data_IF_587193177098
#
_entry.id   IF_587193177098
#
_cell.length_a   1.000
_cell.length_b   1.000
_cell.length_c   1.000
_cell.angle_alpha   90.00
_cell.angle_beta   90.00
_cell.angle_gamma   90.00
#
_symmetry.space_group_name_H-M   'P 1'
#
loop_
_entity.id
_entity.type
_entity.pdbx_description
1 polymer ?
#
# COMPACT_ATOMS: atom_id res chain seq x y z
N UNK A 1 30.85 -9.91 65.20
CA UNK A 1 31.79 -10.02 63.96
C UNK A 1 31.43 -10.81 62.59
N UNK A 2 30.49 -12.15 62.58
CA UNK A 2 30.57 -12.64 61.29
C UNK A 2 30.01 -12.12 60.83
N UNK A 3 28.53 -11.53 61.17
CA UNK A 3 27.55 -11.20 60.32
C UNK A 3 28.21 -9.88 59.28
N UNK A 4 28.96 -9.12 59.85
CA UNK A 4 30.10 -8.00 59.36
C UNK A 4 31.15 -8.57 58.21
N UNK A 5 31.57 -9.24 58.37
CA UNK A 5 32.20 -9.84 57.51
C UNK A 5 31.83 -10.89 56.45
N UNK A 6 30.37 -11.23 56.25
CA UNK A 6 29.81 -11.86 55.78
C UNK A 6 29.02 -10.75 54.81
N UNK A 7 28.98 -9.41 55.29
CA UNK A 7 27.99 -8.27 54.65
C UNK A 7 29.34 -7.78 53.76
N UNK A 8 30.42 -7.61 54.10
CA UNK A 8 31.91 -7.00 53.53
C UNK A 8 31.66 -7.66 52.56
N UNK A 9 32.46 -9.17 52.01
CA UNK A 9 32.39 -10.51 51.21
C UNK A 9 31.23 -10.43 50.37
N UNK A 10 30.16 -10.10 51.09
CA UNK A 10 28.97 -10.47 49.92
C UNK A 10 29.05 -8.70 48.97
N UNK A 11 29.51 -7.69 49.62
CA UNK A 11 29.34 -6.24 48.84
C UNK A 11 30.75 -6.72 47.50
N UNK A 12 31.55 -6.77 48.14
CA UNK A 12 32.81 -6.94 47.44
C UNK A 12 32.95 -7.95 46.43
N UNK A 13 31.80 -9.14 46.61
CA UNK A 13 31.71 -9.79 45.72
C UNK A 13 30.86 -9.19 44.51
N UNK A 14 29.49 -8.72 45.36
CA UNK A 14 28.58 -7.84 43.87
C UNK A 14 29.41 -6.49 43.34
N UNK A 15 30.56 -5.86 43.75
CA UNK A 15 31.30 -5.01 43.16
C UNK A 15 32.44 -5.30 42.06
N UNK A 16 33.01 -6.71 41.84
CA UNK A 16 33.96 -7.49 41.56
C UNK A 16 32.85 -8.30 40.21
N UNK A 17 31.87 -8.69 40.83
CA UNK A 17 30.83 -8.94 39.35
C UNK A 17 30.15 -7.88 38.54
N UNK A 18 29.63 -7.44 39.35
CA UNK A 18 29.78 -6.18 38.05
C UNK A 18 30.40 -5.45 37.31
N UNK A 19 31.41 -4.86 37.93
CA UNK A 19 32.85 -4.39 36.79
C UNK A 19 33.29 -5.61 35.99
N UNK A 20 32.85 -7.02 36.61
CA UNK A 20 33.40 -8.17 35.54
C UNK A 20 32.63 -8.14 34.09
N UNK A 21 30.95 -7.53 34.60
CA UNK A 21 30.02 -7.76 33.77
C UNK A 21 30.23 -6.13 32.77
N UNK A 22 30.37 -5.63 33.20
CA UNK A 22 30.44 -4.36 32.65
C UNK A 22 32.25 -4.18 31.43
N UNK A 23 33.14 -5.35 31.62
CA UNK A 23 34.02 -5.80 30.93
C UNK A 23 33.96 -6.80 29.80
N UNK A 24 32.64 -7.02 29.59
CA UNK A 24 32.75 -8.40 28.75
C UNK A 24 32.80 -9.81 28.73
N UNK A 25 33.55 -9.61 30.24
CA UNK A 25 34.27 -11.47 30.47
C UNK A 25 33.24 -11.81 30.94
N UNK A 26 33.16 -13.39 30.17
CA UNK A 26 32.07 -14.08 30.36
C UNK A 26 31.37 -14.75 31.88
N UNK A 27 30.39 -14.79 31.75
CA UNK A 27 29.76 -14.53 32.99
C UNK A 27 30.01 -16.08 34.18
N UNK A 28 30.57 -17.00 32.99
CA UNK A 28 30.89 -18.30 33.61
C UNK A 28 32.46 -18.16 35.01
N UNK A 29 32.95 -17.31 34.43
CA UNK A 29 34.80 -17.52 34.60
C UNK A 29 34.49 -17.01 36.10
N UNK A 30 33.49 -15.56 36.42
CA UNK A 30 33.36 -15.40 37.88
C UNK A 30 32.24 -15.71 38.72
N UNK A 31 31.23 -16.40 38.32
CA UNK A 31 30.15 -16.83 39.08
C UNK A 31 30.19 -17.85 39.85
N UNK A 32 31.68 -18.68 39.74
CA UNK A 32 32.21 -19.69 40.11
C UNK A 32 32.85 -19.41 41.29
N UNK A 33 32.40 -20.13 42.47
CA UNK A 33 32.59 -20.14 43.87
C UNK A 33 34.30 -19.88 44.39
N UNK A 34 35.10 -20.98 43.37
CA UNK A 34 36.31 -21.19 43.30
C UNK A 34 37.03 -20.17 43.72
N UNK A 35 36.70 -19.34 43.22
CA UNK A 35 38.18 -17.78 43.63
C UNK A 35 38.01 -17.07 45.01
N UNK A 36 36.74 -18.28 45.67
CA UNK A 36 36.43 -17.49 46.98
C UNK A 36 37.24 -18.54 48.17
N UNK A 37 37.49 -19.75 47.48
CA UNK A 37 37.79 -20.74 48.50
C UNK A 37 39.25 -20.76 48.39
N UNK A 38 39.68 -20.25 47.75
CA UNK A 38 41.34 -19.26 47.59
C UNK A 38 41.41 -18.53 48.79
N UNK A 39 40.58 -17.25 48.67
CA UNK A 39 40.58 -16.57 49.72
C UNK A 39 40.16 -16.37 50.87
N UNK A 40 39.11 -17.35 51.22
CA UNK A 40 39.10 -17.87 52.62
C UNK A 40 40.09 -18.58 53.35
N UNK A 41 41.40 -19.11 52.65
CA UNK A 41 41.95 -19.76 53.53
C UNK A 41 43.15 -19.34 54.20
N UNK A 42 43.22 -17.61 53.97
CA UNK A 42 43.97 -16.86 55.20
C UNK A 42 43.69 -16.62 56.33
N UNK A 43 42.36 -17.01 56.77
CA UNK A 43 41.58 -16.66 57.77
C UNK A 43 41.24 -18.05 58.68
N UNK A 44 42.26 -19.09 59.27
CA UNK A 44 41.95 -19.52 59.65
C UNK A 44 42.70 -19.54 61.29
N UNK A 45 41.36 -19.27 62.22
CA UNK A 45 41.47 -19.25 63.33
C UNK A 45 40.59 -20.38 64.16
N UNK A 46 41.11 -21.32 64.69
CA UNK A 46 40.65 -22.88 65.33
C UNK A 46 39.81 -22.80 65.81
N UNK A 47 38.64 -22.02 66.24
CA UNK A 47 37.65 -22.58 67.28
C UNK A 47 36.59 -22.40 67.02
N UNK A 48 36.31 -22.22 65.41
CA UNK A 48 34.44 -21.44 65.09
C UNK A 48 34.16 -22.50 64.14
N UNK A 49 34.09 -24.18 64.20
CA UNK A 49 33.88 -25.17 63.19
C UNK A 49 32.56 -25.00 63.08
N UNK A 50 31.67 -24.88 63.75
CA UNK A 50 30.18 -25.28 63.78
C UNK A 50 28.87 -23.90 63.44
N UNK A 51 29.80 -22.86 63.95
CA UNK A 51 28.77 -21.98 63.21
C UNK A 51 29.70 -21.21 61.60
N UNK A 52 30.53 -21.54 61.38
CA UNK A 52 30.99 -21.70 59.88
C UNK A 52 30.55 -22.24 58.77
N UNK A 53 30.46 -23.15 58.99
CA UNK A 53 29.06 -23.86 57.89
C UNK A 53 28.11 -23.30 57.73
N UNK A 54 27.26 -23.74 58.60
CA UNK A 54 25.60 -23.04 58.64
C UNK A 54 25.65 -21.50 58.00
N UNK A 55 26.71 -20.61 58.38
CA UNK A 55 27.28 -19.09 58.04
C UNK A 55 27.24 -19.50 55.99
N UNK A 56 28.10 -20.04 55.94
CA UNK A 56 28.71 -20.63 54.57
C UNK A 56 27.31 -20.76 53.63
N UNK A 57 27.00 -21.56 53.80
CA UNK A 57 25.36 -22.07 53.25
C UNK A 57 24.47 -20.84 53.36
N UNK A 58 24.45 -19.88 53.90
CA UNK A 58 23.10 -18.76 54.23
C UNK A 58 24.19 -17.88 52.54
N UNK A 59 24.69 -17.85 53.21
CA UNK A 59 26.37 -16.83 51.84
C UNK A 59 26.47 -17.49 50.65
N UNK A 60 26.47 -18.82 50.71
CA UNK A 60 26.20 -19.29 49.45
C UNK A 60 24.80 -19.21 48.76
N UNK A 61 23.58 -19.49 49.57
CA UNK A 61 22.40 -18.67 49.16
C UNK A 61 22.09 -17.61 48.61
N UNK A 62 22.56 -16.86 49.34
CA UNK A 62 22.53 -15.25 48.89
C UNK A 62 23.18 -15.04 47.57
N UNK A 63 24.35 -15.31 47.57
CA UNK A 63 25.57 -15.04 46.20
C UNK A 63 24.54 -15.86 45.06
N UNK A 64 24.17 -17.12 45.15
CA UNK A 64 23.52 -17.87 44.23
C UNK A 64 22.29 -17.18 43.84
N UNK A 65 20.98 -16.50 44.42
CA UNK A 65 20.27 -16.06 44.26
C UNK A 65 20.32 -14.48 43.98
N UNK A 66 21.19 -13.99 44.51
CA UNK A 66 22.27 -12.28 43.72
C UNK A 66 22.48 -12.91 42.14
N UNK A 67 23.34 -14.00 41.84
CA UNK A 67 23.56 -14.21 40.22
C UNK A 67 22.12 -14.76 39.91
N UNK A 68 21.79 -15.21 40.13
CA UNK A 68 20.38 -15.95 39.25
C UNK A 68 19.82 -14.66 38.98
N UNK A 69 19.31 -13.88 40.17
CA UNK A 69 18.90 -12.22 39.66
C UNK A 69 19.09 -11.65 39.03
N UNK A 70 20.67 -11.16 38.77
CA UNK A 70 21.74 -10.73 37.71
C UNK A 70 21.34 -11.23 36.46
N UNK A 71 21.48 -13.10 36.51
CA UNK A 71 21.49 -13.27 35.23
C UNK A 71 20.17 -13.35 34.41
N UNK A 72 19.10 -13.19 35.15
CA UNK A 72 17.21 -13.00 35.16
C UNK A 72 17.34 -11.97 34.13
N UNK A 73 18.12 -10.91 35.28
CA UNK A 73 18.10 -9.37 34.46
C UNK A 73 18.64 -9.04 33.02
N UNK A 74 19.75 -9.75 33.24
CA UNK A 74 21.11 -9.44 31.80
C UNK A 74 19.75 -10.50 30.83
N UNK A 75 19.49 -11.94 31.03
CA UNK A 75 18.64 -12.00 30.39
C UNK A 75 17.59 -11.48 29.11
N UNK A 76 16.98 -11.09 30.39
CA UNK A 76 15.63 -10.07 29.92
C UNK A 76 16.27 -8.71 28.76
N UNK A 77 17.48 -8.11 29.27
CA UNK A 77 18.06 -7.08 28.32
C UNK A 77 18.33 -7.77 27.34
N UNK A 78 19.06 -8.92 27.29
CA UNK A 78 19.50 -9.38 25.97
C UNK A 78 18.34 -9.47 24.95
N UNK A 79 17.36 -10.42 25.63
CA UNK A 79 16.02 -10.55 24.91
C UNK A 79 15.35 -9.03 24.06
N UNK A 80 15.02 -8.45 25.22
CA UNK A 80 14.80 -6.88 24.35
C UNK A 80 15.72 -6.72 23.32
N UNK A 81 16.81 -6.06 23.51
CA UNK A 81 17.91 -6.00 22.16
C UNK A 81 17.51 -6.38 21.35
N UNK A 82 17.50 -7.60 20.91
CA UNK A 82 17.09 -8.78 19.72
C UNK A 82 15.85 -8.34 19.45
N UNK A 83 14.92 -8.20 20.22
CA UNK A 83 13.66 -8.15 20.06
C UNK A 83 13.43 -7.15 19.45
N UNK A 84 14.09 -5.43 19.68
CA UNK A 84 13.88 -4.60 18.59
C UNK A 84 14.73 -4.38 17.84
N UNK A 85 15.86 -5.17 17.48
CA UNK A 85 16.59 -5.41 16.16
C UNK A 85 15.90 -6.17 15.51
N UNK A 86 15.08 -7.26 15.44
CA UNK A 86 14.35 -7.85 15.04
C UNK A 86 13.23 -7.23 14.57
N UNK A 87 12.59 -5.88 15.13
CA UNK A 87 11.31 -5.05 15.03
C UNK A 87 11.81 -3.97 13.76
N UNK A 88 13.13 -3.69 14.28
CA UNK A 88 14.02 -2.64 13.01
C UNK A 88 13.81 -3.54 11.67
N UNK A 89 14.55 -4.41 11.84
CA UNK A 89 15.13 -4.69 10.66
C UNK A 89 13.58 -5.63 9.53
N UNK A 90 12.76 -6.21 10.29
CA UNK A 90 11.48 -6.73 9.58
C UNK A 90 10.33 -5.91 9.56
N UNK A 91 10.12 -4.70 10.48
CA UNK A 91 8.97 -4.15 10.10
C UNK A 91 8.16 -2.89 8.88
N UNK A 92 9.80 -2.30 8.46
CA UNK A 92 9.69 -1.71 7.47
C UNK A 92 9.44 -2.51 6.02
N UNK A 93 10.36 -3.54 5.57
CA UNK A 93 10.37 -4.38 4.36
C UNK A 93 9.40 -5.08 4.24
N UNK A 94 8.33 -5.52 5.56
CA UNK A 94 7.30 -6.37 5.42
C UNK A 94 5.85 -5.70 5.15
N UNK A 95 5.97 -4.16 5.62
CA UNK A 95 5.19 -3.48 5.83
C UNK A 95 5.72 -2.96 4.15
N UNK A 96 6.64 -2.85 3.43
CA UNK A 96 6.89 -2.35 1.88
C UNK A 96 6.03 -3.23 0.93
N UNK A 97 6.29 -4.84 1.04
CA UNK A 97 6.25 -5.91 0.66
C UNK A 97 4.32 -6.08 0.89
N UNK A 98 3.68 -6.16 1.82
CA UNK A 98 2.40 -5.93 1.95
C UNK A 98 1.85 -4.88 1.25
N UNK A 99 1.58 -3.58 1.04
CA UNK A 99 1.43 -2.49 0.63
C UNK A 99 1.15 -2.74 -1.00
N UNK A 100 2.78 -3.51 -2.10
CA UNK A 100 2.69 -3.53 -2.98
C UNK A 100 1.74 -4.78 -3.62
N UNK A 101 1.52 -5.97 -2.59
CA UNK A 101 0.07 -6.74 -3.00
C UNK A 101 0.51 -7.58 -4.10
N UNK A 102 1.92 -7.97 -4.37
CA UNK A 102 2.34 -9.04 -5.54
C UNK A 102 2.12 -10.89 -4.91
N UNK A 103 1.48 -11.47 -5.96
CA UNK A 103 2.08 -12.76 -6.02
C UNK A 103 3.24 -13.41 -5.13
N UNK A 104 4.34 -12.43 -5.30
CA UNK A 104 5.35 -13.10 -4.46
C UNK A 104 5.38 -12.21 -2.89
N UNK A 105 4.54 -11.77 -2.77
CA UNK A 105 4.32 -10.98 -1.12
C UNK A 105 4.87 -11.99 -0.50
N UNK A 106 4.18 -13.32 0.02
CA UNK A 106 4.30 -13.78 1.21
C UNK A 106 5.86 -14.87 1.06
N UNK A 107 6.30 -15.19 -0.56
CA UNK A 107 7.09 -15.60 -0.91
C UNK A 107 8.58 -14.71 -0.20
N UNK A 108 8.26 -13.23 -0.26
CA UNK A 108 9.76 -12.57 -0.17
C UNK A 108 9.87 -12.33 0.92
N UNK A 109 8.25 -12.43 2.40
CA UNK A 109 8.06 -12.39 3.57
C UNK A 109 8.71 -13.60 4.35
N UNK A 110 8.72 -15.00 3.60
CA UNK A 110 9.47 -16.16 4.01
C UNK A 110 11.08 -15.89 4.11
N UNK A 111 10.87 -15.62 2.73
CA UNK A 111 12.95 -15.72 2.71
C UNK A 111 13.45 -14.21 3.03
N UNK A 112 12.88 -13.48 3.54
CA UNK A 112 13.08 -12.42 4.96
C UNK A 112 12.77 -12.89 6.33
N UNK A 113 11.74 -13.79 6.24
CA UNK A 113 11.96 -14.36 8.20
C UNK A 113 13.13 -15.67 8.33
N UNK A 114 13.33 -16.42 6.69
CA UNK A 114 14.45 -17.54 6.80
C UNK A 114 15.48 -16.86 7.39
N UNK A 115 16.03 -15.69 6.33
CA UNK A 115 17.19 -15.17 6.19
C UNK A 115 17.60 -14.23 8.09
N UNK A 116 16.37 -12.94 8.10
CA UNK A 116 16.93 -12.84 9.76
C UNK A 116 17.15 -13.99 10.99
N UNK A 117 16.32 -15.28 10.90
CA UNK A 117 16.12 -16.19 11.49
C UNK A 117 17.71 -17.27 11.96
N UNK A 118 18.20 -16.94 10.52
CA UNK A 118 19.67 -17.39 10.52
C UNK A 118 20.47 -16.56 10.97
N UNK A 119 20.44 -15.31 10.75
CA UNK A 119 21.43 -14.14 11.48
C UNK A 119 21.18 -13.86 12.57
N UNK A 120 19.91 -13.72 13.19
CA UNK A 120 19.88 -13.19 14.55
C UNK A 120 20.04 -14.35 15.31
N UNK A 121 18.84 -15.55 15.37
CA UNK A 121 18.98 -16.47 16.07
C UNK A 121 20.16 -17.32 17.13
N UNK A 122 21.08 -17.30 15.50
CA UNK A 122 22.69 -17.82 16.00
C UNK A 122 23.38 -16.78 16.77
N UNK A 123 23.37 -15.70 16.21
CA UNK A 123 23.79 -14.68 17.09
C UNK A 123 23.25 -14.36 18.62
N UNK A 124 21.99 -14.64 18.81
CA UNK A 124 21.26 -14.58 20.08
C UNK A 124 21.52 -16.03 20.95
N UNK A 125 21.40 -16.86 20.42
CA UNK A 125 22.24 -18.30 20.63
C UNK A 125 23.48 -18.74 21.87
N UNK A 126 24.55 -17.68 20.62
CA UNK A 126 26.02 -17.10 20.64
C UNK A 126 26.36 -16.68 22.05
N UNK A 127 25.34 -15.52 22.17
CA UNK A 127 25.39 -14.64 23.47
C UNK A 127 24.74 -15.13 24.07
N UNK A 128 23.69 -15.93 24.36
CA UNK A 128 23.09 -16.99 25.61
C UNK A 128 23.79 -18.14 26.24
N UNK A 129 24.86 -19.00 25.02
CA UNK A 129 26.12 -19.58 25.34
C UNK A 129 27.06 -18.99 26.32
N UNK A 130 27.61 -17.68 26.21
CA UNK A 130 28.41 -17.01 27.52
C UNK A 130 27.78 -16.72 28.77
N UNK A 131 26.61 -17.46 29.24
CA UNK A 131 25.93 -17.11 30.12
C UNK A 131 26.07 -18.42 31.02
N UNK A 132 26.02 -19.46 30.38
CA UNK A 132 26.29 -21.13 31.33
C UNK A 132 25.01 -21.46 31.59
N UNK A 133 24.14 -21.42 30.57
CA UNK A 133 22.35 -21.68 30.84
C UNK A 133 22.55 -22.86 30.68
N UNK A 134 21.63 -23.74 31.17
CA UNK A 134 21.15 -24.87 30.55
C UNK A 134 20.31 -24.85 29.25
N UNK A 135 20.79 -25.85 28.14
CA UNK A 135 20.25 -25.86 27.15
C UNK A 135 18.95 -25.65 27.21
N UNK A 136 17.63 -26.41 27.83
CA UNK A 136 16.75 -26.20 27.94
C UNK A 136 15.61 -24.85 27.76
N UNK A 137 16.71 -23.97 29.01
CA UNK A 137 16.40 -22.55 29.12
C UNK A 137 16.63 -21.57 27.48
N UNK A 138 17.52 -22.41 27.02
CA UNK A 138 18.21 -21.30 26.16
C UNK A 138 17.40 -21.74 24.72
N UNK A 139 16.71 -23.00 24.91
CA UNK A 139 15.55 -23.34 23.47
C UNK A 139 14.47 -22.68 23.72
N UNK A 140 13.83 -22.54 25.11
CA UNK A 140 12.63 -21.79 25.75
C UNK A 140 12.90 -20.42 24.74
N UNK A 141 14.11 -19.89 25.41
CA UNK A 141 14.33 -18.28 24.56
C UNK A 141 14.33 -17.85 23.20
N UNK A 142 14.74 -18.82 22.98
CA UNK A 142 15.12 -18.59 21.34
C UNK A 142 13.68 -19.25 20.65
N UNK A 143 12.62 -20.11 20.98
CA UNK A 143 11.69 -20.36 20.83
C UNK A 143 10.26 -18.97 20.84
N UNK A 144 10.66 -18.24 22.19
CA UNK A 144 10.16 -17.07 22.54
C UNK A 144 9.97 -15.89 21.46
N UNK A 145 11.43 -15.56 21.18
CA UNK A 145 11.93 -14.57 19.96
C UNK A 145 11.54 -15.38 18.16
N UNK A 146 11.56 -16.20 18.19
CA UNK A 146 10.70 -16.90 17.36
C UNK A 146 9.19 -16.39 16.80
N UNK A 147 7.98 -16.97 17.66
CA UNK A 147 7.29 -16.71 17.87
C UNK A 147 7.31 -14.68 18.04
N UNK A 148 7.81 -14.18 18.54
CA UNK A 148 7.51 -12.69 18.38
C UNK A 148 8.16 -11.93 17.04
N UNK A 149 8.78 -12.49 16.39
CA UNK A 149 9.49 -12.69 14.81
C UNK A 149 8.00 -12.45 14.20
N UNK A 150 7.00 -13.70 14.18
CA UNK A 150 5.99 -14.43 13.65
C UNK A 150 4.84 -12.86 14.26
N UNK A 151 5.01 -12.57 15.21
CA UNK A 151 4.22 -11.49 16.19
C UNK A 151 3.96 -10.27 15.28
N UNK A 152 5.22 -10.06 14.76
CA UNK A 152 5.65 -8.77 14.27
C UNK A 152 5.05 -8.55 12.88
N UNK A 153 5.02 -10.17 12.10
CA UNK A 153 4.47 -10.05 11.17
C UNK A 153 3.29 -10.18 11.05
N UNK A 154 2.51 -10.95 11.49
CA UNK A 154 0.58 -10.34 12.03
C UNK A 154 0.16 -9.25 12.13
N UNK A 155 1.07 -8.27 13.14
CA UNK A 155 0.79 -7.22 13.67
C UNK A 155 0.64 -6.51 12.49
N UNK A 156 2.10 -6.15 11.72
CA UNK A 156 2.24 -5.30 10.20
C UNK A 156 0.74 -5.96 9.80
N UNK A 157 0.39 -7.42 9.33
CA UNK A 157 -0.21 -7.70 8.12
C UNK A 157 -1.72 -7.38 8.83
N UNK A 158 -2.22 -7.26 10.43
CA UNK A 158 -3.72 -6.59 10.74
C UNK A 158 -3.11 -4.77 10.31
N UNK A 159 -2.48 -4.00 10.64
CA UNK A 159 -2.10 -2.62 10.20
C UNK A 159 -2.54 -2.65 8.79
N UNK A 160 -2.07 -3.77 8.01
CA UNK A 160 -2.27 -3.46 6.71
C UNK A 160 -3.74 -3.62 5.90
N UNK A 161 -4.33 -4.55 7.07
CA UNK A 161 -5.58 -5.04 6.17
C UNK A 161 -6.56 -4.00 6.86
N UNK A 162 -6.60 -3.16 7.78
CA UNK A 162 -6.83 -1.84 8.23
C UNK A 162 -7.23 -1.06 7.22
N UNK A 163 -6.07 -1.09 6.10
CA UNK A 163 -5.90 0.34 4.98
C UNK A 163 -6.57 -0.28 3.83
N UNK A 164 -6.63 -1.69 3.42
CA UNK A 164 -7.08 -2.89 2.64
C UNK A 164 -8.15 -1.74 1.40
N UNK A 165 -9.03 -0.94 1.90
CA UNK A 165 -10.18 -0.63 1.50
C UNK A 165 -9.09 0.77 0.22
N UNK A 166 -8.46 1.28 0.93
CA UNK A 166 -8.07 2.66 0.77
C UNK A 166 -6.61 1.97 -0.63
N UNK A 167 -6.08 0.79 -0.44
CA UNK A 167 -5.30 0.42 -0.94
C UNK A 167 -6.06 -0.54 -2.15
N UNK A 168 -6.92 -1.24 -2.19
CA UNK A 168 -7.57 -1.50 -3.28
C UNK A 168 -8.30 -0.47 -4.10
N UNK A 169 -8.60 0.42 -3.80
CA UNK A 169 -9.08 2.02 -4.59
C UNK A 169 -8.23 2.77 -5.51
N UNK A 170 -6.65 2.57 -4.78
CA UNK A 170 -5.48 3.30 -5.04
C UNK A 170 -5.50 2.17 -6.84
N UNK A 171 -5.34 0.54 -6.20
CA UNK A 171 -4.90 -0.08 -6.84
C UNK A 171 -5.65 0.23 -8.41
N UNK A 172 -7.06 0.52 -8.34
CA UNK A 172 -8.49 0.50 -8.71
C UNK A 172 -7.97 2.21 -10.14
N UNK A 173 -7.55 3.14 -9.11
CA UNK A 173 -7.52 4.02 -9.88
C UNK A 173 -6.00 3.97 -10.71
N UNK A 174 -5.04 3.31 -10.06
CA UNK A 174 -4.22 3.35 -11.20
C UNK A 174 -4.27 2.00 -12.53
N UNK A 175 -4.65 1.02 -12.41
CA UNK A 175 -5.33 0.48 -13.42
C UNK A 175 -6.17 1.18 -14.17
N UNK A 176 -7.54 1.78 -13.65
CA UNK A 176 -8.56 2.84 -14.28
C UNK A 176 -7.86 3.83 -15.53
N UNK A 177 -7.20 4.74 -14.60
CA UNK A 177 -6.95 5.83 -14.98
C UNK A 177 -5.79 5.94 -16.00
N UNK A 178 -4.84 4.73 -15.86
CA UNK A 178 -3.55 4.73 -16.53
C UNK A 178 -3.38 4.00 -17.16
N UNK A 179 -2.66 4.36 -18.89
CA UNK A 179 -2.47 3.29 -19.72
C UNK A 179 -0.90 1.95 -19.11
N UNK A 180 -0.91 0.93 -19.83
CA UNK A 180 0.38 0.05 -19.54
C UNK A 180 1.61 0.84 -19.32
N UNK A 181 1.85 2.17 -20.20
CA UNK A 181 2.95 3.42 -20.11
C UNK A 181 2.90 4.43 -18.84
N UNK A 182 1.88 3.88 -18.16
CA UNK A 182 1.52 5.08 -17.00
C UNK A 182 1.28 6.43 -17.26
N UNK A 183 0.49 6.10 -18.60
CA UNK A 183 0.39 7.57 -19.21
C UNK A 183 -1.41 7.55 -18.50
N UNK A 184 -2.10 8.63 -18.36
CA UNK A 184 -3.33 8.91 -18.14
C UNK A 184 -4.02 8.71 -19.66
N UNK A 185 -5.20 7.71 -19.11
CA UNK A 185 -6.32 7.17 -20.27
C UNK A 185 -7.22 8.62 -20.56
N UNK A 186 -7.26 8.68 -21.70
CA UNK A 186 -8.36 9.86 -22.47
C UNK A 186 -9.02 8.67 -22.80
N UNK A 187 -10.69 9.24 -22.62
CA UNK A 187 -11.80 8.08 -23.29
C UNK A 187 -12.45 8.93 -24.52
N UNK A 188 -11.31 8.00 -25.81
CA UNK A 188 -11.89 8.72 -27.26
C UNK A 188 -12.63 7.63 -27.64
N UNK A 189 -13.23 7.19 -27.25
CA UNK A 189 -14.52 6.36 -27.73
C UNK A 189 -13.93 4.79 -27.99
N UNK A 190 -12.83 4.17 -28.30
CA UNK A 190 -12.72 3.24 -28.76
C UNK A 190 -12.34 2.18 -27.85
N UNK A 191 -12.28 2.67 -26.44
CA UNK A 191 -11.82 1.94 -25.62
C UNK A 191 -13.34 0.98 -24.79
N UNK A 192 -13.17 -0.04 -24.35
CA UNK A 192 -14.15 -0.75 -23.71
C UNK A 192 -13.84 -0.53 -22.22
N UNK A 193 -14.26 0.66 -21.97
CA UNK A 193 -14.38 1.01 -20.60
C UNK A 193 -15.27 -0.09 -19.60
N UNK A 194 -16.09 -1.52 -20.21
CA UNK A 194 -16.58 -2.64 -19.47
C UNK A 194 -15.34 -3.64 -19.03
N UNK A 195 -14.19 -3.59 -19.79
CA UNK A 195 -13.18 -4.47 -19.80
C UNK A 195 -11.73 -4.11 -19.09
N UNK A 196 -12.04 -2.26 -19.30
CA UNK A 196 -11.25 -1.69 -18.57
C UNK A 196 -11.37 -1.78 -16.75
N UNK A 197 -12.49 -1.64 -16.77
CA UNK A 197 -13.48 -1.78 -15.09
C UNK A 197 -13.15 -3.12 -14.47
N UNK A 198 -13.66 -4.02 -15.40
CA UNK A 198 -13.59 -5.52 -14.67
C UNK A 198 -12.14 -5.67 -14.54
N UNK A 199 -10.81 -5.11 -15.53
CA UNK A 199 -9.77 -5.54 -15.31
C UNK A 199 -8.95 -4.99 -14.32
N UNK A 200 -9.59 -3.77 -13.76
CA UNK A 200 -8.91 -3.25 -12.81
C UNK A 200 -9.96 -3.37 -11.32
N UNK A 201 -10.85 -4.49 -11.47
CA UNK A 201 -11.53 -4.98 -10.38
C UNK A 201 -10.99 -5.84 -9.98
N UNK A 202 -10.45 -6.99 -10.84
CA UNK A 202 -9.63 -7.97 -10.63
C UNK A 202 -8.61 -7.81 -10.18
N UNK A 203 -7.75 -6.91 -10.77
CA UNK A 203 -6.38 -6.16 -9.79
C UNK A 203 -6.63 -6.04 -8.41
N UNK A 204 -7.32 -5.45 -8.49
CA UNK A 204 -8.29 -5.42 -6.74
C UNK A 204 -8.60 -6.02 -5.78
N UNK A 205 -8.83 -7.04 -6.68
CA UNK A 205 -9.17 -8.51 -5.43
C UNK A 205 -8.15 -9.36 -5.56
N UNK A 206 -7.69 -9.15 -6.55
CA UNK A 206 -6.14 -10.00 -5.81
C UNK A 206 -4.84 -9.30 -5.21
N UNK A 207 -5.02 -7.78 -4.89
CA UNK A 207 -4.50 -7.37 -3.55
C UNK A 207 -5.07 -8.15 -2.25
N UNK A 208 -6.39 -8.29 -1.90
CA UNK A 208 -7.84 -8.40 -1.49
C UNK A 208 -7.32 -10.02 -0.65
N UNK A 209 -7.40 -10.63 -1.99
CA UNK A 209 -7.03 -12.37 -1.45
C UNK A 209 -5.62 -12.54 -1.22
N UNK A 210 -4.75 -11.93 -1.35
CA UNK A 210 -3.39 -11.77 -0.20
C UNK A 210 -3.11 -11.50 0.65
N UNK A 211 -4.28 -10.18 0.81
CA UNK A 211 -3.89 -9.83 2.34
C UNK A 211 -5.48 -10.85 3.15
N UNK A 212 -6.15 -11.54 2.95
CA UNK A 212 -6.81 -13.00 3.57
C UNK A 212 -6.19 -13.09 4.64
N UNK A 213 -5.12 -14.50 4.01
CA UNK A 213 -4.82 -14.93 5.33
C UNK A 213 -3.47 -14.77 5.47
N UNK A 214 -2.49 -15.15 6.68
CA UNK A 214 -1.27 -15.19 6.67
C UNK A 214 -0.55 -16.37 6.28
N UNK A 215 0.25 -16.16 4.93
CA UNK A 215 0.92 -17.38 4.31
C UNK A 215 2.25 -17.96 4.49
N UNK A 216 2.73 -18.45 5.72
CA UNK A 216 3.70 -18.38 6.12
C UNK A 216 4.45 -19.55 6.31
N UNK A 217 3.53 -20.85 5.51
CA UNK A 217 4.15 -22.29 5.25
C UNK A 217 3.55 -22.61 3.45
N UNK A 218 4.50 -23.57 3.25
CA UNK A 218 4.41 -23.46 1.47
C UNK A 218 3.32 -24.45 0.96
N UNK A 219 2.45 -24.96 2.52
CA UNK A 219 1.58 -25.79 1.84
C UNK A 219 0.21 -25.14 1.54
N UNK A 220 0.14 -24.41 1.34
CA UNK A 220 -1.21 -23.29 1.08
C UNK A 220 -1.38 -22.63 -0.20
N UNK A 221 -0.64 -23.15 -1.19
CA UNK A 221 -0.91 -22.34 -2.70
C UNK A 221 -2.16 -22.75 -2.94
N UNK A 222 -2.84 -23.37 -2.98
CA UNK A 222 -3.83 -24.09 -3.09
C UNK A 222 -5.21 -22.96 -2.58
N UNK A 223 -4.79 -22.21 -1.46
CA UNK A 223 -6.14 -21.65 -0.68
C UNK A 223 -6.39 -20.22 -1.79
N UNK A 224 -5.39 -19.79 -2.41
CA UNK A 224 -5.58 -18.87 -3.12
C UNK A 224 -5.79 -18.71 -3.97
N UNK A 225 -5.95 -19.85 -5.17
CA UNK A 225 -6.83 -20.15 -6.30
C UNK A 225 -8.39 -20.71 -5.99
N UNK A 226 -8.36 -21.09 -4.54
CA UNK A 226 -10.11 -21.63 -4.22
C UNK A 226 -10.64 -20.00 -3.82
N UNK A 227 -9.64 -19.08 -2.86
CA UNK A 227 -10.40 -17.50 -2.82
C UNK A 227 -10.31 -16.72 -3.74
N UNK A 228 -9.31 -16.85 -4.80
CA UNK A 228 -9.83 -16.25 -6.23
C UNK A 228 -10.95 -16.87 -6.85
N UNK A 229 -11.08 -17.93 -7.21
CA UNK A 229 -12.32 -18.42 -7.61
C UNK A 229 -13.50 -18.11 -7.07
N UNK A 230 -13.60 -18.35 -5.74
CA UNK A 230 -14.50 -17.82 -4.98
C UNK A 230 -15.04 -16.43 -4.97
N UNK A 231 -14.03 -15.52 -4.86
CA UNK A 231 -14.09 -13.84 -5.13
C UNK A 231 -14.29 -14.03 -6.54
N UNK A 232 -14.23 -14.80 -7.34
CA UNK A 232 -14.57 -14.33 -8.71
C UNK A 232 -16.02 -14.90 -9.28
N UNK A 233 -16.62 -15.76 -8.48
CA UNK A 233 -17.89 -15.74 -8.48
C UNK A 233 -19.27 -14.87 -7.38
N UNK A 234 -18.40 -14.08 -6.35
CA UNK A 234 -18.69 -12.57 -6.20
C UNK A 234 -18.65 -11.63 -6.89
N UNK A 235 -17.84 -11.77 -7.82
CA UNK A 235 -17.78 -10.80 -8.90
C UNK A 235 -18.93 -10.93 -10.02
N UNK A 236 -19.84 -12.04 -10.23
CA UNK A 236 -20.46 -12.80 -11.25
C UNK A 236 -21.86 -12.28 -10.62
N UNK A 237 -22.31 -12.81 -9.07
CA UNK A 237 -23.03 -12.57 -8.53
C UNK A 237 -23.79 -11.33 -8.58
N UNK A 238 -22.86 -10.01 -8.42
CA UNK A 238 -23.51 -9.06 -9.14
C UNK A 238 -24.15 -8.56 -10.68
N UNK A 239 -23.65 -9.05 -11.25
CA UNK A 239 -24.43 -8.49 -12.69
C UNK A 239 -25.64 -9.42 -13.13
N UNK A 240 -25.70 -10.73 -12.51
CA UNK A 240 -27.48 -11.01 -12.74
C UNK A 240 -28.17 -11.06 -11.59
N UNK A 241 -29.05 -10.72 -11.01
CA UNK A 241 -29.84 -10.99 -10.53
C UNK A 241 -30.59 -12.30 -10.71
N UNK A 242 -29.82 -13.15 -10.67
CA UNK A 242 -30.49 -14.86 -10.72
C UNK A 242 -29.76 -15.56 -9.92
N UNK A 243 -30.00 -15.76 -8.75
CA UNK A 243 -29.74 -16.12 -7.39
C UNK A 243 -30.36 -17.76 -7.78
N UNK A 244 -29.39 -18.60 -8.33
CA UNK A 244 -29.74 -20.04 -8.55
C UNK A 244 -28.34 -21.13 -8.56
N UNK A 245 -27.61 -21.31 -7.44
CA UNK A 245 -27.02 -21.91 -6.92
C UNK A 245 -26.50 -21.92 -5.25
N UNK A 246 -27.19 -22.67 -4.78
CA UNK A 246 -26.83 -22.54 -3.07
C UNK A 246 -25.80 -22.87 -2.30
N UNK A 247 -25.21 -23.19 -3.38
CA UNK A 247 -23.33 -23.62 -2.62
C UNK A 247 -22.21 -22.47 -2.62
N UNK A 248 -22.54 -21.63 -3.25
CA UNK A 248 -21.33 -20.39 -2.73
C UNK A 248 -21.85 -19.71 -2.26
N UNK A 249 -23.43 -19.60 -1.91
CA UNK A 249 -23.64 -18.66 -1.11
C UNK A 249 -23.21 -18.81 0.52
N UNK A 250 -23.45 -20.35 0.75
CA UNK A 250 -23.69 -20.60 1.84
C UNK A 250 -21.81 -20.84 2.43
N UNK A 251 -20.71 -20.61 1.55
CA UNK A 251 -19.68 -20.85 1.87
C UNK A 251 -19.33 -19.62 2.27
N UNK A 252 -19.83 -18.27 1.88
CA UNK A 252 -19.73 -17.10 2.44
C UNK A 252 -20.65 -16.24 3.46
N UNK A 253 -21.31 -17.24 4.43
CA UNK A 253 -21.94 -17.11 5.33
C UNK A 253 -21.42 -17.54 6.48
N UNK A 254 -20.39 -18.65 5.97
CA UNK A 254 -19.37 -18.63 7.45
C UNK A 254 -18.73 -18.05 7.97
N UNK A 255 -18.30 -17.84 8.88
CA UNK A 255 -17.15 -17.00 10.05
C UNK A 255 -16.08 -17.74 9.48
N UNK A 256 -15.35 -18.72 8.80
CA UNK A 256 -14.25 -19.64 8.77
C UNK A 256 -14.53 -19.99 7.04
N UNK A 257 -12.76 -19.89 6.65
CA UNK A 257 -12.35 -20.63 5.23
C UNK A 257 -12.74 -21.92 5.42
N UNK A 258 -12.85 -22.29 4.40
CA UNK A 258 -12.86 -24.10 4.33
C UNK A 258 -11.52 -24.64 4.54
N UNK A 259 -10.23 -24.09 4.28
CA UNK A 259 -9.30 -24.24 4.31
C UNK A 259 -8.17 -23.66 4.86
N UNK A 260 -8.22 -22.43 5.88
CA UNK A 260 -7.69 -21.90 6.41
C UNK A 260 -7.45 -22.10 7.90
N UNK A 261 -6.75 -22.26 8.80
CA UNK A 261 -6.50 -22.08 9.90
C UNK A 261 -6.97 -20.64 10.67
N UNK A 262 -8.08 -21.02 11.40
CA UNK A 262 -8.58 -19.07 11.68
C UNK A 262 -7.86 -18.45 12.57
N UNK A 263 -6.27 -18.81 13.22
CA UNK A 263 -5.27 -18.17 13.88
C UNK A 263 -4.45 -17.86 13.00
N UNK A 264 -4.62 -17.49 11.36
CA UNK A 264 -3.81 -16.79 10.31
C UNK A 264 -5.04 -16.36 9.19
N UNK A 265 -6.31 -16.50 9.79
CA UNK A 265 -7.21 -15.81 9.16
C UNK A 265 -7.06 -14.36 9.65
N UNK A 266 -6.99 -13.30 8.75
CA UNK A 266 -7.18 -11.62 8.47
C UNK A 266 -8.26 -10.84 8.52
N UNK A 267 -9.18 -11.53 7.25
CA UNK A 267 -9.93 -11.00 7.01
C UNK A 267 -10.75 -12.43 7.13
N UNK A 268 -12.47 -12.10 7.09
CA UNK A 268 -13.61 -13.58 7.21
C UNK A 268 -13.93 -13.10 6.16
N UNK A 269 -14.77 -14.09 5.69
CA UNK A 269 -15.35 -13.95 4.20
C UNK A 269 -16.56 -13.20 4.62
N UNK A 270 -17.36 -12.94 5.63
CA UNK A 270 -18.45 -11.96 5.83
C UNK A 270 -17.33 -10.24 5.81
N UNK A 271 -16.17 -10.18 6.40
CA UNK A 271 -15.80 -9.19 5.94
C UNK A 271 -14.98 -8.77 4.69
N UNK A 272 -14.53 -9.58 3.86
CA UNK A 272 -14.49 -9.52 2.72
C UNK A 272 -15.54 -9.15 1.95
N UNK A 273 -16.61 -9.24 1.81
CA UNK A 273 -18.35 -9.18 1.37
C UNK A 273 -18.83 -7.91 1.18
N UNK A 274 -18.26 -7.27 3.00
CA UNK A 274 -19.06 -5.92 2.81
C UNK A 274 -17.49 -4.99 2.80
N UNK A 275 -16.42 -5.57 2.54
CA UNK A 275 -15.12 -4.20 2.28
C UNK A 275 -15.69 -4.76 0.45
N UNK A 276 -15.96 -5.39 -0.19
CA UNK A 276 -16.16 -5.62 -1.56
C UNK A 276 -17.61 -4.64 -2.01
N UNK A 277 -18.47 -4.62 -1.18
CA UNK A 277 -19.55 -3.63 -1.44
C UNK A 277 -19.26 -2.64 -1.38
N UNK A 278 -18.51 -1.93 -0.21
CA UNK A 278 -17.97 -0.70 -0.15
C UNK A 278 -17.27 -0.49 -1.26
N UNK A 279 -16.29 -0.84 -1.38
CA UNK A 279 -14.94 -0.85 -2.72
C UNK A 279 -15.91 -0.95 -4.04
N UNK A 280 -17.25 -1.77 -4.29
CA UNK A 280 -17.88 -1.20 -5.55
C UNK A 280 -18.66 0.24 -5.18
N UNK A 281 -19.23 0.69 -4.34
CA UNK A 281 -20.12 1.99 -4.10
C UNK A 281 -19.21 3.24 -4.54
N UNK A 282 -17.69 2.58 -4.32
CA UNK A 282 -16.87 4.23 -4.35
C UNK A 282 -16.17 4.47 -5.42
N UNK A 283 -16.03 3.05 -6.22
CA UNK A 283 -15.22 3.25 -7.65
C UNK A 283 -16.57 3.10 -8.53
N UNK A 284 -17.83 3.10 -7.84
CA UNK A 284 -18.95 2.92 -9.12
C UNK A 284 -18.96 4.64 -9.77
N UNK A 285 -18.85 5.70 -8.86
CA UNK A 285 -18.64 7.36 -9.31
C UNK A 285 -17.98 7.44 -10.18
N UNK A 286 -16.16 6.26 -10.05
CA UNK A 286 -15.46 6.68 -11.19
C UNK A 286 -15.86 6.17 -12.19
N UNK A 287 -16.08 5.22 -12.44
CA UNK A 287 -16.86 4.77 -13.96
C UNK A 287 -18.15 5.17 -14.36
N UNK A 288 -18.90 5.77 -13.87
CA UNK A 288 -19.98 6.37 -14.56
C UNK A 288 -19.11 7.51 -14.93
N UNK A 289 -18.29 7.93 -14.46
CA UNK A 289 -17.46 9.63 -14.74
C UNK A 289 -17.17 9.24 -16.13
N UNK A 290 -16.06 8.23 -16.41
CA UNK A 290 -15.81 7.56 -17.12
C UNK A 290 -16.54 7.46 -18.40
N UNK A 291 -17.75 6.55 -17.79
CA UNK A 291 -18.80 6.83 -19.25
C UNK A 291 -19.03 8.04 -19.62
N UNK A 292 -19.61 8.75 -18.81
CA UNK A 292 -20.20 10.27 -18.95
C UNK A 292 -18.87 10.82 -20.19
N UNK A 293 -17.94 10.93 -19.64
CA UNK A 293 -17.10 12.07 -20.31
C UNK A 293 -16.75 10.92 -21.64
N UNK A 294 -16.59 10.18 -22.04
CA UNK A 294 -16.58 8.82 -23.21
C UNK A 294 -18.05 9.09 -24.20
N UNK A 295 -18.92 9.43 -23.73
CA UNK A 295 -20.74 9.88 -24.12
C UNK A 295 -20.46 10.96 -24.20
N UNK A 296 -19.85 12.17 -23.72
CA UNK A 296 -19.34 13.30 -24.30
C UNK A 296 -18.88 13.89 -25.47
N UNK A 297 -17.63 13.08 -25.43
CA UNK A 297 -16.93 12.88 -26.46
C UNK A 297 -17.83 12.23 -27.66
N UNK A 298 -18.04 11.49 -27.65
CA UNK A 298 -18.75 11.07 -28.97
C UNK A 298 -20.03 11.76 -29.31
N UNK A 299 -20.61 12.28 -28.38
CA UNK A 299 -21.74 13.45 -28.68
C UNK A 299 -21.23 14.71 -29.56
N UNK A 300 -19.80 15.10 -29.16
CA UNK A 300 -19.13 15.94 -29.78
C UNK A 300 -18.82 15.73 -30.83
N UNK A 301 -18.02 14.68 -30.92
CA UNK A 301 -17.71 14.30 -32.47
C UNK A 301 -18.96 14.22 -33.41
N UNK A 302 -19.87 13.84 -33.50
CA UNK A 302 -21.05 13.74 -33.73
C UNK A 302 -22.01 15.02 -33.90
N UNK A 303 -21.90 15.60 -33.41
CA UNK A 303 -22.23 17.13 -33.38
C UNK A 303 -22.02 18.14 -34.88
N UNK A 304 -22.82 18.58 -35.06
CA UNK A 304 -22.75 19.58 -36.23
C UNK A 304 -22.22 20.63 -35.14
N UNK A 305 -21.04 21.46 -36.18
CA UNK A 305 -20.79 22.47 -35.71
C UNK A 305 -21.52 23.52 -36.18
N UNK A 306 -21.52 24.75 -34.95
CA UNK A 306 -22.74 25.64 -34.82
C UNK A 306 -22.66 26.48 -36.05
N UNK A 307 -21.70 26.54 -36.81
CA UNK A 307 -22.27 27.22 -38.71
C UNK A 307 -22.83 26.28 -39.57
N UNK A 308 -22.98 24.72 -39.48
CA UNK A 308 -23.35 24.07 -39.92
C UNK A 308 -25.22 24.11 -39.75
N UNK A 309 -25.46 24.46 -38.31
CA UNK A 309 -26.95 24.42 -38.15
C UNK A 309 -26.99 25.86 -38.72
N UNK A 310 -26.40 26.69 -38.09
CA UNK A 310 -27.02 28.46 -38.67
C UNK A 310 -27.18 28.20 -40.07
N UNK A 311 -26.15 27.34 -41.01
CA UNK A 311 -26.18 27.57 -42.60
C UNK A 311 -27.63 26.80 -43.07
N UNK A 312 -27.82 25.89 -42.10
CA UNK A 312 -29.00 24.69 -42.79
C UNK A 312 -30.78 25.75 -42.30
N UNK A 313 -30.43 26.78 -41.15
CA UNK A 313 -31.32 27.52 -41.26
C UNK A 313 -31.76 28.44 -41.71
N UNK A 314 -30.71 29.36 -42.19
CA UNK A 314 -31.32 30.27 -43.17
C UNK A 314 -30.79 29.96 -44.64
N UNK A 315 -30.14 28.76 -45.12
CA UNK A 315 -30.31 28.59 -46.47
C UNK A 315 -31.54 27.54 -46.86
N UNK A 316 -32.24 26.83 -45.87
CA UNK A 316 -32.82 25.75 -45.81
C UNK A 316 -31.71 24.37 -46.39
N UNK A 317 -32.43 23.49 -45.99
CA UNK A 317 -31.61 22.56 -46.39
C UNK A 317 -31.49 21.50 -47.55
N UNK A 318 -32.59 21.94 -48.28
CA UNK A 318 -32.30 21.68 -49.85
C UNK A 318 -31.36 22.18 -50.65
N UNK A 319 -30.84 23.88 -50.25
CA UNK A 319 -30.63 24.94 -51.47
C UNK A 319 -28.84 24.32 -50.59
N UNK A 320 -28.43 24.33 -49.34
CA UNK A 320 -27.74 23.95 -48.89
C UNK A 320 -26.83 22.53 -49.68
N UNK A 321 -27.49 21.79 -50.11
CA UNK A 321 -27.34 20.49 -50.79
C UNK A 321 -27.18 20.60 -52.10
N UNK A 322 -27.78 21.30 -52.67
CA UNK A 322 -27.80 21.83 -54.24
C UNK A 322 -26.34 22.25 -54.12
N UNK A 323 -25.89 23.84 -53.29
CA UNK A 323 -24.55 24.29 -52.99
C UNK A 323 -23.65 23.42 -53.32
N UNK A 324 -23.67 22.20 -52.42
CA UNK A 324 -22.39 21.62 -51.78
C UNK A 324 -22.47 20.82 -53.59
N UNK A 325 -23.77 19.80 -53.90
CA UNK A 325 -23.49 19.25 -55.14
C UNK A 325 -22.58 19.50 -56.48
N UNK A 326 -23.00 21.29 -56.31
CA UNK A 326 -22.33 21.83 -57.91
C UNK A 326 -21.31 22.75 -57.42
N UNK A 327 -19.96 22.63 -58.17
CA UNK A 327 -18.93 23.14 -58.05
C UNK A 327 -18.47 24.11 -58.13
N UNK A 328 -19.95 25.27 -59.08
CA UNK A 328 -19.79 26.07 -59.64
C UNK A 328 -20.46 27.32 -58.83
N UNK A 329 -21.20 26.82 -57.54
CA UNK A 329 -22.10 27.84 -57.00
C UNK A 329 -21.44 28.41 -55.54
N UNK A 330 -20.11 27.14 -55.50
CA UNK A 330 -18.75 27.78 -54.46
C UNK A 330 -18.04 28.43 -55.37
N UNK A 331 -17.67 28.56 -55.88
CA UNK A 331 -16.59 29.41 -57.04
C UNK A 331 -17.61 30.94 -56.95
N UNK A 332 -18.89 31.10 -57.33
CA UNK A 332 -19.47 32.21 -57.27
C UNK A 332 -19.57 32.50 -56.13
N UNK A 333 -19.64 32.08 -54.91
CA UNK A 333 -19.97 32.40 -53.30
C UNK A 333 -18.74 33.01 -52.91
N UNK A 334 -17.68 32.27 -53.45
CA UNK A 334 -16.05 32.32 -53.06
C UNK A 334 -15.84 33.91 -53.88
N UNK A 335 -16.12 33.78 -55.10
CA UNK A 335 -15.61 35.27 -55.78
C UNK A 335 -16.64 36.73 -55.24
N UNK A 336 -17.86 36.29 -54.81
CA UNK A 336 -18.97 37.58 -54.86
C UNK A 336 -18.56 37.78 -53.41
N UNK A 337 -17.52 37.01 -52.45
CA UNK A 337 -17.03 37.44 -51.12
C UNK A 337 -15.92 37.72 -51.35
N UNK A 338 -14.48 37.86 -52.08
CA UNK A 338 -13.82 38.24 -52.32
C UNK A 338 -14.19 39.78 -52.98
N UNK A 339 -14.88 40.17 -53.59
CA UNK A 339 -15.51 41.11 -54.09
C UNK A 339 -15.84 41.76 -52.69
N UNK A 340 -16.86 41.53 -52.17
CA UNK A 340 -17.19 42.24 -50.87
C UNK A 340 -16.42 42.03 -50.02
N UNK A 341 -15.41 41.52 -49.95
CA UNK A 341 -14.06 42.07 -48.98
C UNK A 341 -13.51 42.84 -49.43
N UNK A 342 -13.00 43.00 -50.52
CA UNK A 342 -12.35 44.31 -51.57
C UNK A 342 -12.90 45.37 -51.68
N UNK A 343 -14.60 45.73 -51.39
CA UNK A 343 -15.15 46.56 -51.46
C UNK A 343 -15.20 47.29 -49.94
N UNK A 344 -15.24 46.12 -48.79
CA UNK A 344 -15.14 46.39 -47.67
C UNK A 344 -13.88 47.28 -46.81
N UNK A 345 -12.36 46.53 -48.04
CA UNK A 345 -11.27 46.99 -46.95
C UNK A 345 -10.85 48.36 -48.25
N UNK A 346 -11.76 48.78 -49.59
CA UNK A 346 -11.88 49.77 -50.29
C UNK A 346 -13.01 50.94 -49.81
N UNK A 347 -14.05 50.77 -49.06
CA UNK A 347 -14.74 51.76 -48.23
C UNK A 347 -14.25 51.79 -47.55
N UNK A 348 -13.29 50.89 -46.52
CA UNK A 348 -12.79 51.68 -45.13
C UNK A 348 -13.68 51.60 -44.55
N UNK A 349 -14.80 51.18 -44.08
CA UNK A 349 -15.93 51.11 -43.50
C UNK A 349 -15.81 51.04 -42.10
N UNK A 350 -15.16 50.85 -41.31
CA UNK A 350 -14.52 50.69 -39.80
C UNK A 350 -14.24 52.27 -39.75
N UNK A 351 -13.37 52.86 -40.40
CA UNK A 351 -13.38 54.63 -40.14
C UNK A 351 -14.44 54.94 -40.17
N UNK A 352 -15.05 55.07 -40.75
CA UNK A 352 -16.58 55.73 -41.59
C UNK A 352 -17.62 55.72 -40.65
N UNK A 353 -18.05 54.07 -39.95
CA UNK A 353 -18.92 53.72 -38.98
C UNK A 353 -18.35 54.74 -37.73
N UNK A 354 -17.09 55.38 -37.14
CA UNK A 354 -17.18 56.09 -36.21
C UNK A 354 -17.66 57.39 -36.26
N UNK A 355 -18.33 58.04 -37.24
CA UNK A 355 -19.06 59.21 -37.59
C UNK A 355 -20.37 58.95 -37.37
N UNK A 356 -21.17 57.77 -36.94
CA UNK A 356 -22.59 57.18 -36.80
C UNK A 356 -22.72 56.78 -38.09
N UNK A 357 -23.83 55.82 -37.73
CA UNK A 357 -24.38 55.13 -38.69
C UNK A 357 -24.78 54.92 -40.12
N UNK A 358 -25.83 56.79 -39.47
CA UNK A 358 -26.67 57.11 -41.13
C UNK A 358 -25.54 57.79 -41.62
N UNK A 359 -24.39 58.51 -41.56
CA UNK A 359 -23.71 59.34 -42.08
C UNK A 359 -22.46 58.10 -42.56
N UNK A 360 -21.92 57.18 -42.03
CA UNK A 360 -21.26 56.13 -42.81
C UNK A 360 -22.07 54.95 -44.25
N UNK A 361 -23.53 55.35 -43.87
CA UNK A 361 -24.32 54.31 -45.00
C UNK A 361 -24.63 55.73 -46.19
N UNK A 362 -24.52 56.78 -46.18
CA UNK A 362 -24.64 58.38 -46.87
C UNK A 362 -23.08 58.19 -47.87
N UNK A 363 -22.03 58.03 -47.03
CA UNK A 363 -20.80 57.94 -47.06
C UNK A 363 -20.71 56.98 -48.32
N UNK A 364 -21.20 56.06 -47.91
CA UNK A 364 -20.50 54.31 -48.13
C UNK A 364 -21.00 54.44 -50.12
N UNK A 365 -22.66 54.89 -50.46
CA UNK A 365 -23.39 55.28 -51.39
C UNK A 365 -23.02 55.87 -52.54
N UNK A 366 -21.95 56.94 -51.91
CA UNK A 366 -21.64 57.98 -52.82
C UNK A 366 -20.51 57.44 -53.25
N UNK A 367 -19.76 56.89 -52.08
CA UNK A 367 -18.49 56.22 -52.92
C UNK A 367 -18.43 55.02 -53.56
N UNK A 368 -19.60 54.13 -53.02
CA UNK A 368 -20.05 52.98 -53.99
C UNK A 368 -20.65 53.49 -55.52
N UNK A 369 -21.23 54.71 -55.86
CA UNK A 369 -21.72 55.06 -56.98
C UNK A 369 -20.54 55.81 -57.58
N UNK A 370 -19.48 56.22 -57.30
CA UNK A 370 -18.34 56.45 -57.68
C UNK A 370 -17.34 55.77 -58.23
N UNK A 371 -17.23 54.48 -58.14
CA UNK A 371 -16.60 53.47 -58.37
C UNK A 371 -16.98 52.60 -59.11
N UNK A 372 -18.82 52.70 -59.02
CA UNK A 372 -19.48 51.88 -60.60
C UNK A 372 -19.40 52.73 -61.47
N UNK A 373 -19.59 53.77 -61.34
CA UNK A 373 -19.58 54.96 -62.57
C UNK A 373 -17.99 54.81 -63.14
N UNK A 374 -16.61 55.02 -62.67
CA UNK A 374 -14.98 54.75 -62.98
C UNK A 374 -15.02 53.31 -63.57
N UNK A 375 -15.65 51.99 -62.80
CA UNK A 375 -15.52 50.85 -63.69
C UNK A 375 -16.39 50.79 -65.06
N UNK A 376 -17.53 51.41 -65.23
CA UNK A 376 -18.03 51.70 -66.00
C UNK A 376 -17.99 52.48 -67.42
N UNK A 377 -16.72 53.01 -67.22
CA UNK A 377 -16.17 54.12 -68.02
C UNK A 377 -14.70 53.75 -68.98
N UNK A 378 -14.58 52.61 -68.28
CA UNK A 378 -13.26 51.81 -68.59
C UNK A 378 -13.99 50.57 -69.98
#
# INVERSE_FOLDING_TARGET
MLGHLRSKTSKDFKVRFEKALESGEGFAADAKMSSFNESGKDTYIEQVVVDTSKAREMLCRNINAYVTSVREAKLSEITSLYEEKLNKTLSKPVKSLLNNASDETWSAIRKLLQLERMTTLVGFASTLSSFDIDQTIVETLVAKLEKYAISIIESKAREEVGRVLMNMNDRFKTVFSYDYDLMPRLWTGEEDIKAITKMARLASLKLLSILVAIHLDEENDNAEETLQLALMDILSCSTLNRIWSNDGLTALTSNTWKDVSSTRTLITPVQCMSLWRQFKKETKHTVKRAIATQETYKRKNNQLPPWAIVAMLILGFNELITILRNPSYLWAIFFAFLLGKALWVQLDISDEFQNGVIFGILSLSLKFLSTLMNVLKE
#
